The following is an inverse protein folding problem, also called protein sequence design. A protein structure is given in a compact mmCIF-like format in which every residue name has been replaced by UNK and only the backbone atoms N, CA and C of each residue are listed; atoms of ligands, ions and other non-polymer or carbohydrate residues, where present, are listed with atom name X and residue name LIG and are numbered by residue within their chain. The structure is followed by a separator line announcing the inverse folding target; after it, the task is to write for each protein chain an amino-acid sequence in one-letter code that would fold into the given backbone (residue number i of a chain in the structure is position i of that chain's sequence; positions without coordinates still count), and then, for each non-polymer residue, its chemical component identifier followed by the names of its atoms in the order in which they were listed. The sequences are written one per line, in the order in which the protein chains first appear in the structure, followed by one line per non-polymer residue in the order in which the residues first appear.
data_IF_231811739735
#
_entry.id   IF_231811739735
#
_cell.length_a   1.000
_cell.length_b   1.000
_cell.length_c   1.000
_cell.angle_alpha   90.00
_cell.angle_beta   90.00
_cell.angle_gamma   90.00
#
_symmetry.space_group_name_H-M   'P 1'
#
loop_
_entity.id
_entity.type
_entity.pdbx_description
1 polymer ?
#
# COMPACT_ATOMS: atom_id res chain seq x y z
N UNK A 1 1.69 -15.43 32.64
CA UNK A 1 3.02 -16.22 32.54
C UNK A 1 3.89 -14.80 32.19
N UNK A 2 4.09 -13.72 32.78
CA UNK A 2 4.84 -12.41 32.21
C UNK A 2 6.13 -13.09 31.49
N UNK A 3 6.41 -12.91 29.91
CA UNK A 3 8.05 -12.79 29.90
C UNK A 3 8.50 -11.18 29.51
N UNK A 4 9.55 -11.02 30.43
CA UNK A 4 10.52 -10.02 30.31
C UNK A 4 11.19 -10.45 28.73
N UNK A 5 11.18 -9.06 28.44
CA UNK A 5 12.69 -8.71 27.43
C UNK A 5 13.84 -8.33 27.71
N UNK A 6 14.66 -8.73 27.08
CA UNK A 6 16.23 -8.65 27.32
C UNK A 6 16.59 -8.41 26.32
N UNK A 7 16.89 -7.26 25.31
CA UNK A 7 17.76 -6.66 24.04
C UNK A 7 18.84 -6.97 24.86
N UNK A 8 19.73 -7.39 23.66
CA UNK A 8 21.27 -7.20 23.55
C UNK A 8 21.37 -6.94 21.82
N UNK A 9 21.84 -5.81 21.82
CA UNK A 9 22.20 -5.83 20.16
C UNK A 9 23.83 -6.18 19.81
N UNK A 10 23.74 -6.94 18.76
CA UNK A 10 24.86 -7.58 17.93
C UNK A 10 24.83 -6.84 16.54
N UNK A 11 25.41 -6.18 16.02
CA UNK A 11 25.40 -5.21 14.40
C UNK A 11 26.64 -6.27 13.81
N UNK A 12 26.15 -6.99 12.94
CA UNK A 12 27.13 -7.46 11.60
C UNK A 12 27.16 -7.18 10.45
N UNK A 13 27.52 -5.90 9.82
CA UNK A 13 27.76 -5.50 8.88
C UNK A 13 27.72 -6.49 7.92
N UNK A 14 27.71 -7.14 6.92
CA UNK A 14 27.51 -7.35 5.17
C UNK A 14 26.80 -7.37 4.33
N UNK A 15 27.55 -6.46 4.17
CA UNK A 15 27.43 -5.97 2.47
C UNK A 15 26.99 -6.80 1.49
N UNK A 16 25.96 -7.23 1.00
CA UNK A 16 26.15 -8.25 -0.01
C UNK A 16 25.57 -7.38 -1.88
N UNK A 17 26.26 -6.91 -2.40
CA UNK A 17 26.02 -6.73 -3.38
C UNK A 17 25.90 -7.30 -4.57
N UNK A 18 24.87 -7.07 -4.83
CA UNK A 18 24.68 -7.87 -5.78
C UNK A 18 23.75 -7.73 -7.16
N UNK A 19 24.51 -8.08 -8.39
CA UNK A 19 24.54 -7.20 -9.92
C UNK A 19 22.39 -7.42 -9.91
N UNK A 20 22.60 -6.88 -11.09
CA UNK A 20 21.45 -6.35 -11.79
C UNK A 20 20.58 -7.90 -12.03
N UNK A 21 19.54 -7.92 -11.42
CA UNK A 21 18.92 -8.94 -11.81
C UNK A 21 17.79 -8.77 -12.52
N UNK A 22 17.79 -9.04 -14.29
CA UNK A 22 17.14 -8.96 -15.03
C UNK A 22 15.23 -9.49 -14.98
N UNK A 23 14.94 -8.67 -15.42
CA UNK A 23 13.08 -8.24 -15.97
C UNK A 23 12.78 -10.05 -15.57
N UNK A 24 12.15 -10.31 -14.37
CA UNK A 24 11.21 -11.59 -14.63
C UNK A 24 10.03 -11.11 -14.84
N UNK A 25 9.35 -11.20 -15.92
CA UNK A 25 8.50 -11.37 -16.85
C UNK A 25 7.79 -12.40 -15.93
N UNK A 26 6.49 -12.27 -15.06
CA UNK A 26 5.60 -13.08 -15.23
C UNK A 26 5.40 -14.54 -14.01
N UNK A 27 6.07 -14.77 -13.34
CA UNK A 27 5.76 -15.80 -12.67
C UNK A 27 4.53 -15.38 -11.88
N UNK A 28 3.93 -16.72 -12.12
CA UNK A 28 2.18 -16.86 -11.41
C UNK A 28 1.96 -16.47 -10.21
N UNK A 29 1.04 -15.78 -9.80
CA UNK A 29 0.37 -15.28 -8.99
C UNK A 29 0.87 -13.39 -8.50
N UNK A 30 0.66 -12.80 -9.58
CA UNK A 30 0.62 -11.56 -9.23
C UNK A 30 -0.57 -10.63 -10.32
N UNK A 31 -1.58 -10.25 -8.95
CA UNK A 31 -2.86 -9.29 -10.27
C UNK A 31 -2.56 -8.62 -10.44
N UNK A 32 -2.44 -7.86 -11.42
CA UNK A 32 -2.44 -5.91 -11.67
C UNK A 32 -4.01 -5.68 -12.01
N UNK A 33 -4.01 -4.84 -10.60
CA UNK A 33 -5.47 -3.66 -10.93
C UNK A 33 -5.01 -2.74 -11.18
N UNK A 34 -6.02 -2.07 -12.09
CA UNK A 34 -6.01 -0.74 -12.57
C UNK A 34 -6.75 -0.07 -11.60
N UNK A 35 -6.31 0.69 -10.05
CA UNK A 35 -7.11 1.87 -9.65
C UNK A 35 -6.96 3.03 -10.43
N UNK A 36 -8.24 4.22 -10.82
CA UNK A 36 -7.65 5.26 -10.81
C UNK A 36 -6.56 5.79 -12.53
N UNK A 37 -6.70 4.78 -13.38
CA UNK A 37 -5.91 4.66 -14.27
C UNK A 37 -4.43 4.18 -14.10
N UNK A 38 -4.15 3.96 -12.80
CA UNK A 38 -2.86 3.86 -12.45
C UNK A 38 -2.67 2.25 -12.24
N UNK A 39 -1.83 1.00 -12.96
CA UNK A 39 -1.54 -0.10 -12.45
C UNK A 39 -0.83 0.11 -11.11
N UNK A 40 -1.07 -1.02 -10.52
CA UNK A 40 -0.99 -1.73 -8.60
C UNK A 40 -0.66 -3.04 -9.04
N UNK A 41 0.85 -2.98 -9.01
CA UNK A 41 1.17 -5.25 -8.73
C UNK A 41 0.54 -5.04 -7.17
N UNK A 42 -0.20 -5.83 -7.12
CA UNK A 42 -0.81 -6.99 -5.69
C UNK A 42 -0.20 -8.39 -6.02
N UNK A 43 -0.10 -8.79 -5.11
CA UNK A 43 0.46 -10.00 -4.59
C UNK A 43 -1.02 -10.83 -4.69
N UNK A 44 -1.51 -11.96 -5.55
CA UNK A 44 -2.36 -12.79 -5.39
C UNK A 44 -3.01 -13.47 -4.00
N UNK A 45 -1.76 -13.79 -3.03
CA UNK A 45 -1.91 -14.17 -1.41
C UNK A 45 -3.22 -13.00 -1.10
N UNK A 46 -3.24 -11.33 -1.41
CA UNK A 46 -4.18 -10.53 -0.59
C UNK A 46 -5.26 -10.30 -1.92
N UNK A 47 -6.18 -9.41 -1.24
CA UNK A 47 -7.31 -8.28 -2.26
C UNK A 47 -6.68 -6.91 -2.27
N UNK A 48 -7.09 -6.66 -2.92
CA UNK A 48 -7.14 -4.86 -3.65
C UNK A 48 -6.98 -4.01 -2.00
N UNK A 49 -8.40 -4.38 -1.50
CA UNK A 49 -8.69 -3.97 0.15
C UNK A 49 -7.38 -4.15 0.87
N UNK A 50 -7.28 -5.43 1.48
CA UNK A 50 -6.45 -5.78 2.39
C UNK A 50 -4.83 -5.66 1.97
N UNK A 51 -4.86 -4.91 0.82
CA UNK A 51 -2.67 -4.70 0.44
C UNK A 51 -2.96 -2.90 0.68
N UNK A 52 -4.31 -2.17 0.37
CA UNK A 52 -4.83 -1.07 0.76
C UNK A 52 -4.30 -0.96 1.98
N UNK A 53 -4.92 -1.89 3.12
CA UNK A 53 -5.02 -1.98 4.94
C UNK A 53 -3.32 -1.85 4.85
N UNK A 54 -2.73 -2.94 5.15
CA UNK A 54 -0.96 -3.16 5.03
C UNK A 54 -0.61 -1.62 4.63
N UNK A 55 -0.96 -1.15 3.36
CA UNK A 55 -0.34 0.56 3.39
C UNK A 55 -0.13 1.55 3.89
N UNK A 56 -1.67 1.73 4.38
CA UNK A 56 -2.34 2.73 5.08
C UNK A 56 -1.31 1.94 6.68
N UNK A 57 -1.49 0.83 6.92
CA UNK A 57 -0.11 0.81 8.21
C UNK A 57 0.88 0.83 8.22
N UNK A 58 1.84 0.72 6.89
CA UNK A 58 3.09 1.12 6.84
C UNK A 58 3.04 2.51 7.01
N UNK A 59 2.44 3.47 6.22
CA UNK A 59 2.02 4.59 6.27
C UNK A 59 2.33 5.40 7.80
N UNK A 60 0.85 4.70 8.64
CA UNK A 60 1.12 5.19 10.04
C UNK A 60 2.29 4.86 11.02
N UNK A 61 2.81 3.40 10.46
CA UNK A 61 4.50 3.65 11.30
C UNK A 61 5.15 4.30 10.75
N UNK A 62 5.48 4.49 9.03
CA UNK A 62 6.61 5.36 8.72
C UNK A 62 6.39 6.73 9.16
N UNK A 63 5.83 7.55 9.16
CA UNK A 63 4.73 8.32 10.02
C UNK A 63 5.94 8.87 11.69
N UNK A 64 6.06 7.54 12.29
CA UNK A 64 6.73 7.39 13.88
C UNK A 64 7.60 6.56 13.63
N UNK A 65 8.43 6.93 12.52
CA UNK A 65 10.08 6.18 12.11
C UNK A 65 10.24 5.04 12.49
N UNK A 66 9.12 4.01 12.31
CA UNK A 66 8.79 2.66 12.69
C UNK A 66 9.11 1.89 11.93
N UNK A 67 10.19 0.76 11.73
CA UNK A 67 9.82 -0.65 10.49
C UNK A 67 8.51 -0.95 9.89
N UNK A 68 8.85 -1.01 8.75
CA UNK A 68 7.55 -1.50 8.13
C UNK A 68 6.99 -2.52 8.66
N UNK A 69 6.09 -3.27 8.76
CA UNK A 69 5.05 -4.44 8.08
C UNK A 69 4.94 -5.01 6.45
N UNK A 70 5.57 -6.39 6.95
CA UNK A 70 5.39 -7.32 5.53
C UNK A 70 4.01 -8.65 5.89
N UNK A 71 3.36 -8.95 4.70
CA UNK A 71 2.52 -9.76 4.83
C UNK A 71 3.26 -11.24 4.10
N UNK A 72 2.86 -12.62 4.65
CA UNK A 72 3.33 -13.46 3.41
C UNK A 72 2.21 -14.66 3.55
N UNK A 73 1.95 -15.73 2.89
CA UNK A 73 1.00 -16.53 2.32
C UNK A 73 -0.05 -17.00 4.04
N UNK A 74 0.84 -17.58 4.45
CA UNK A 74 0.34 -18.40 5.54
C UNK A 74 -0.23 -17.66 6.49
N UNK A 75 0.12 -16.53 6.88
CA UNK A 75 -0.03 -15.31 7.42
C UNK A 75 -1.60 -14.80 7.40
N UNK A 76 -1.48 -14.43 6.22
CA UNK A 76 -2.72 -14.30 5.26
C UNK A 76 -3.96 -15.15 5.42
N UNK A 77 -3.68 -16.38 5.21
CA UNK A 77 -4.48 -17.42 5.34
C UNK A 77 -5.10 -17.52 6.67
N UNK A 78 -4.94 -17.34 7.76
CA UNK A 78 -4.80 -16.89 9.26
C UNK A 78 -5.80 -15.86 9.49
N UNK A 79 -5.37 -14.44 8.81
CA UNK A 79 -6.30 -13.57 9.14
C UNK A 79 -7.47 -13.35 8.00
N UNK A 80 -7.26 -14.30 7.07
CA UNK A 80 -8.48 -14.71 6.06
C UNK A 80 -9.72 -15.71 6.68
N UNK A 81 -9.02 -16.60 8.04
CA UNK A 81 -9.96 -17.52 8.87
C UNK A 81 -10.39 -16.56 10.02
N UNK A 82 -9.93 -15.89 10.28
CA UNK A 82 -10.49 -15.36 11.66
C UNK A 82 -11.23 -14.22 10.73
N UNK A 83 -11.33 -13.62 9.49
CA UNK A 83 -12.48 -12.80 9.10
C UNK A 83 -13.62 -13.12 8.83
N UNK A 84 -13.88 -14.48 9.23
CA UNK A 84 -15.01 -15.76 8.56
C UNK A 84 -15.36 -15.99 9.76
N UNK A 85 -14.85 -16.11 11.05
CA UNK A 85 -14.85 -16.44 12.55
C UNK A 85 -15.18 -15.65 13.27
N UNK A 86 -14.95 -14.02 13.04
CA UNK A 86 -15.85 -13.12 13.82
C UNK A 86 -17.63 -12.84 12.80
N UNK A 87 -17.60 -13.02 11.87
CA UNK A 87 -18.73 -12.63 11.50
C UNK A 87 -19.86 -13.65 12.08
N UNK A 88 -19.58 -14.73 12.79
CA UNK A 88 -20.36 -15.74 13.51
C UNK A 88 -19.91 -15.48 14.87
N UNK A 89 -18.54 -14.50 15.29
CA UNK A 89 -18.51 -14.73 17.11
C UNK A 89 -17.74 -13.48 16.79
N UNK A 90 -18.12 -12.28 17.32
CA UNK A 90 -17.33 -10.77 16.98
C UNK A 90 -16.59 -10.68 18.78
N UNK A 91 -15.15 -11.53 17.98
CA UNK A 91 -14.35 -11.95 19.69
C UNK A 91 -13.12 -12.12 19.19
N UNK A 92 -12.23 -11.82 20.30
CA UNK A 92 -10.64 -12.52 20.34
C UNK A 92 -10.65 -13.97 20.55
N UNK A 93 -12.17 -14.23 20.66
CA UNK A 93 -12.28 -16.01 20.85
C UNK A 93 -12.72 -16.57 20.08
N UNK A 94 -12.41 -17.78 19.47
CA UNK A 94 -12.70 -18.08 18.54
C UNK A 94 -14.50 -18.95 18.35
N UNK A 95 -14.89 -19.11 17.36
CA UNK A 95 -15.87 -20.36 17.74
C UNK A 95 -16.09 -21.21 18.72
N UNK A 96 -14.79 -22.29 18.60
CA UNK A 96 -14.32 -23.52 18.77
C UNK A 96 -14.33 -22.98 20.47
N UNK A 97 -14.20 -22.08 21.05
CA UNK A 97 -13.73 -21.63 22.40
C UNK A 97 -12.45 -21.51 22.94
N UNK A 98 -11.53 -21.42 21.77
CA UNK A 98 -9.88 -21.14 21.97
C UNK A 98 -9.87 -20.13 21.88
N UNK A 99 -8.24 -19.15 22.02
CA UNK A 99 -7.57 -18.39 21.54
C UNK A 99 -7.78 -17.75 20.26
N UNK A 100 -8.02 -16.72 19.68
CA UNK A 100 -7.48 -16.39 18.22
C UNK A 100 -5.87 -16.70 17.95
N UNK A 101 -5.15 -16.95 18.37
CA UNK A 101 -3.88 -17.16 18.07
C UNK A 101 -3.74 -18.72 18.07
N UNK A 102 -4.66 -19.62 18.16
CA UNK A 102 -4.60 -21.09 17.65
C UNK A 102 -4.69 -20.99 16.22
N UNK A 103 -5.33 -19.59 15.72
CA UNK A 103 -5.45 -20.20 14.20
C UNK A 103 -3.68 -19.91 13.55
N UNK A 104 -2.74 -19.44 14.20
CA UNK A 104 -1.86 -19.18 13.89
C UNK A 104 -0.76 -20.74 13.68
N UNK A 105 -1.23 -21.55 14.85
CA UNK A 105 -0.62 -23.26 14.96
C UNK A 105 -1.31 -23.80 13.79
N UNK A 106 -2.83 -23.68 13.54
CA UNK A 106 -3.69 -24.21 12.50
C UNK A 106 -2.86 -23.86 10.82
N UNK A 107 -2.34 -22.77 10.55
CA UNK A 107 -1.88 -22.46 9.31
C UNK A 107 -0.58 -22.70 9.35
N UNK A 108 0.04 -23.47 10.66
CA UNK A 108 1.29 -23.65 10.79
C UNK A 108 2.22 -22.70 10.92
N UNK A 109 2.18 -21.42 11.51
CA UNK A 109 2.81 -20.16 12.53
C UNK A 109 2.71 -21.35 13.88
N UNK A 110 3.61 -21.99 14.41
CA UNK A 110 3.87 -22.64 15.33
C UNK A 110 4.55 -22.17 16.74
N UNK A 111 5.51 -21.21 15.73
CA UNK A 111 7.11 -20.86 16.52
C UNK A 111 7.26 -19.31 16.19
N UNK A 112 6.13 -18.10 17.23
CA UNK A 112 6.93 -16.98 16.64
C UNK A 112 6.82 -16.50 18.29
N UNK A 113 7.69 -15.10 18.33
CA UNK A 113 8.00 -14.25 19.46
C UNK A 113 6.52 -13.76 19.66
N UNK A 114 6.26 -13.31 19.19
CA UNK A 114 4.90 -12.56 19.25
C UNK A 114 3.67 -12.80 18.75
N UNK A 115 2.52 -12.41 18.76
CA UNK A 115 1.27 -11.84 18.41
C UNK A 115 0.76 -10.88 18.74
N UNK A 116 -0.62 -10.35 18.21
CA UNK A 116 -1.58 -9.71 18.16
C UNK A 116 -2.60 -10.02 16.93
N UNK A 117 -3.75 -9.34 17.93
CA UNK A 117 -5.00 -9.22 17.00
C UNK A 117 -5.67 -7.90 16.70
N UNK A 118 -6.15 -7.35 15.82
CA UNK A 118 -7.01 -6.50 16.18
C UNK A 118 -8.06 -6.56 14.92
N UNK A 119 -9.51 -6.87 15.40
CA UNK A 119 -10.91 -6.70 14.73
C UNK A 119 -11.61 -5.57 14.63
N UNK A 120 -12.50 -5.59 13.75
CA UNK A 120 -13.51 -4.86 13.65
C UNK A 120 -14.74 -5.16 12.51
N UNK A 121 -15.79 -4.18 12.26
CA UNK A 121 -16.87 -4.70 11.74
C UNK A 121 -17.58 -3.45 11.54
N UNK A 122 -18.31 -3.03 10.16
CA UNK A 122 -18.94 -2.15 9.60
C UNK A 122 -18.40 -1.30 8.67
N UNK A 123 -16.96 -1.43 8.80
CA UNK A 123 -16.27 -0.18 7.94
C UNK A 123 -16.00 -0.33 6.62
N UNK A 124 -17.00 0.45 5.87
CA UNK A 124 -17.26 0.28 4.29
C UNK A 124 -16.14 0.35 3.41
N UNK A 125 -14.32 0.63 3.82
CA UNK A 125 -13.10 0.52 2.88
C UNK A 125 -11.94 0.66 3.89
N UNK A 126 -10.73 0.52 3.29
CA UNK A 126 -9.69 0.40 4.42
C UNK A 126 -8.85 1.78 4.81
N UNK A 127 -9.27 2.74 4.24
CA UNK A 127 -9.26 3.93 5.16
C UNK A 127 -10.54 4.31 6.49
N UNK A 128 -11.38 3.56 5.94
CA UNK A 128 -12.42 3.56 7.29
C UNK A 128 -12.23 2.86 8.60
N UNK A 129 -11.52 1.97 8.33
CA UNK A 129 -11.10 1.14 9.30
C UNK A 129 -9.67 0.89 9.70
N UNK A 130 -8.78 1.65 9.10
CA UNK A 130 -7.82 2.18 9.74
C UNK A 130 -8.16 3.43 10.50
N UNK A 131 -8.78 4.43 10.04
CA UNK A 131 -9.32 5.46 10.84
C UNK A 131 -9.97 4.80 12.10
N UNK A 132 -10.71 3.95 12.39
CA UNK A 132 -11.46 3.59 13.54
C UNK A 132 -10.49 2.36 14.39
N UNK A 133 -9.29 1.69 13.94
CA UNK A 133 -7.97 1.16 14.59
C UNK A 133 -7.28 2.10 14.87
N UNK A 134 -6.76 3.28 14.34
CA UNK A 134 -6.09 4.30 14.91
C UNK A 134 -6.61 5.42 15.86
N UNK A 135 -7.99 5.62 15.92
CA UNK A 135 -8.47 6.30 17.01
C UNK A 135 -8.68 5.04 18.57
N UNK A 136 -8.64 4.02 18.43
CA UNK A 136 -8.88 3.44 19.26
C UNK A 136 -7.33 3.02 20.36
N UNK A 137 -7.11 3.62 21.57
CA UNK A 137 -5.96 2.96 21.82
C UNK A 137 -5.24 1.84 21.77
N UNK A 138 -6.29 0.54 21.97
CA UNK A 138 -5.23 -0.88 22.06
C UNK A 138 -4.85 -1.29 20.76
N UNK A 139 -6.18 -1.05 19.49
CA UNK A 139 -5.78 -1.16 18.30
C UNK A 139 -4.29 -0.31 18.03
N UNK A 140 -4.42 0.85 17.83
CA UNK A 140 -3.53 1.55 17.70
C UNK A 140 -2.00 1.27 18.28
N UNK A 141 -1.94 0.73 19.16
CA UNK A 141 -0.83 0.17 20.40
C UNK A 141 -0.38 -0.97 19.31
N UNK A 142 -1.44 -2.52 18.61
CA UNK A 142 -1.14 -2.97 17.99
C UNK A 142 -0.44 -2.84 16.36
N UNK A 143 -1.09 -1.91 16.06
CA UNK A 143 -0.46 -1.37 14.73
C UNK A 143 1.10 -0.52 14.32
N UNK A 144 1.16 0.06 15.96
CA UNK A 144 2.38 1.04 16.29
C UNK A 144 3.51 0.13 17.03
N UNK A 145 3.04 -1.29 17.09
CA UNK A 145 4.33 -2.12 18.21
C UNK A 145 5.43 -2.66 17.52
N UNK A 146 6.43 -2.10 18.17
CA UNK A 146 7.38 -2.09 17.35
C UNK A 146 8.14 -3.85 17.62
N UNK A 147 7.42 -4.42 18.28
CA UNK A 147 7.45 -6.36 18.66
C UNK A 147 7.16 -7.01 17.07
N UNK A 148 6.30 -6.00 16.14
CA UNK A 148 5.80 -7.37 15.15
C UNK A 148 6.26 -6.71 14.35
N UNK A 149 7.02 -7.78 12.81
CA UNK A 149 7.28 -7.99 12.10
C UNK A 149 6.30 -8.05 10.74
N UNK A 150 5.43 -8.56 11.00
CA UNK A 150 4.81 -9.10 10.31
C UNK A 150 3.03 -8.85 10.32
N UNK A 151 2.27 -8.22 9.07
CA UNK A 151 0.92 -8.30 9.74
C UNK A 151 -0.23 -9.05 8.33
N UNK A 152 -1.17 -10.02 8.87
CA UNK A 152 -1.90 -10.54 7.82
C UNK A 152 -3.34 -9.53 7.91
N UNK A 153 -3.94 -9.52 6.72
CA UNK A 153 -5.27 -8.38 6.74
C UNK A 153 -5.99 -9.38 6.23
N UNK A 154 -7.20 -9.51 7.00
CA UNK A 154 -8.28 -10.43 6.58
C UNK A 154 -9.44 -9.97 6.42
N UNK A 155 -10.48 -9.90 5.13
CA UNK A 155 -11.51 -9.01 4.91
C UNK A 155 -12.91 -9.77 4.64
N UNK A 156 -13.92 -10.06 5.21
CA UNK A 156 -15.29 -10.95 4.91
C UNK A 156 -16.34 -9.62 4.73
N UNK A 157 -16.78 -10.07 3.28
CA UNK A 157 -17.71 -9.20 3.23
C UNK A 157 -19.10 -10.53 3.27
N UNK A 158 -20.30 -9.98 4.28
CA UNK A 158 -21.14 -10.92 4.26
C UNK A 158 -22.22 -10.26 4.22
N UNK A 159 -22.95 -9.95 3.05
CA UNK A 159 -24.48 -9.20 2.88
C UNK A 159 -25.58 -9.09 4.10
N UNK A 160 -25.39 -10.54 4.54
CA UNK A 160 -26.80 -11.14 5.40
C UNK A 160 -26.15 -10.23 6.63
N UNK A 161 -25.13 -10.01 7.21
CA UNK A 161 -24.26 -9.22 8.22
C UNK A 161 -25.19 -7.91 8.44
N UNK A 162 -25.56 -7.64 9.73
CA UNK A 162 -25.81 -6.16 10.01
C UNK A 162 -24.66 -5.12 9.77
N UNK A 163 -23.19 -5.78 9.70
CA UNK A 163 -22.28 -4.82 9.92
C UNK A 163 -21.53 -4.87 8.17
N UNK A 164 -22.30 -6.06 7.35
CA UNK A 164 -21.55 -6.13 5.98
C UNK A 164 -20.15 -6.60 5.76
N UNK A 165 -19.31 -5.91 6.21
CA UNK A 165 -17.59 -6.33 5.97
C UNK A 165 -17.50 -6.19 7.60
N UNK A 166 -16.30 -7.18 7.46
CA UNK A 166 -15.49 -7.65 9.04
C UNK A 166 -14.16 -7.51 8.66
N UNK A 167 -13.25 -7.42 9.44
CA UNK A 167 -12.23 -6.76 9.41
C UNK A 167 -10.80 -7.22 10.20
N UNK A 168 -9.90 -8.07 9.81
CA UNK A 168 -9.02 -8.35 10.64
C UNK A 168 -7.39 -8.03 10.73
N UNK A 169 -6.48 -7.90 11.63
CA UNK A 169 -5.18 -7.92 11.11
C UNK A 169 -4.68 -8.62 12.43
N UNK A 170 -4.13 -9.74 12.01
CA UNK A 170 -2.74 -10.82 12.45
C UNK A 170 -1.56 -10.39 12.73
N UNK A 171 -1.60 -10.34 13.52
CA UNK A 171 0.40 -9.58 13.67
C UNK A 171 1.10 -10.77 14.34
N UNK A 172 2.21 -10.73 13.40
CA UNK A 172 3.74 -11.53 14.44
C UNK A 172 4.85 -11.06 14.31
N UNK A 173 5.67 -12.07 14.56
CA UNK A 173 6.95 -11.46 14.63
C UNK A 173 8.13 -13.22 14.61
N UNK A 174 9.14 -13.78 14.44
CA UNK A 174 9.56 -14.88 14.18
C UNK A 174 10.62 -14.96 15.07
N UNK A 175 11.57 -15.78 15.30
CA UNK A 175 12.60 -15.57 16.40
C UNK A 175 13.57 -15.45 15.30
N UNK A 176 15.07 -14.60 15.54
CA UNK A 176 16.19 -14.23 14.82
C UNK A 176 15.70 -13.86 13.08
N UNK A 177 14.25 -13.49 12.77
CA UNK A 177 14.08 -13.57 11.89
C UNK A 177 14.95 -11.74 11.34
N UNK A 178 15.71 -12.12 9.91
CA UNK A 178 15.95 -11.46 9.21
C UNK A 178 15.67 -11.85 7.53
N UNK A 179 15.62 -10.56 6.61
CA UNK A 179 15.45 -10.92 4.81
C UNK A 179 16.87 -11.06 4.67
N UNK A 180 17.45 -11.48 3.56
CA UNK A 180 18.40 -12.51 2.87
C UNK A 180 18.14 -11.93 1.26
N UNK A 181 16.68 -11.53 1.03
CA UNK A 181 16.88 -11.09 -0.66
C UNK A 181 16.09 -10.17 -0.37
N UNK A 182 15.96 -9.00 -1.30
CA UNK A 182 15.07 -7.79 -2.00
C UNK A 182 14.88 -8.01 -3.69
N UNK A 183 13.60 -7.94 -3.66
CA UNK A 183 13.17 -8.31 -5.32
C UNK A 183 12.18 -6.76 -5.36
N UNK A 184 11.84 -6.37 -6.49
CA UNK A 184 10.71 -5.51 -6.98
C UNK A 184 9.77 -6.09 -7.81
N UNK A 185 8.75 -6.18 -7.60
CA UNK A 185 7.46 -6.23 -8.55
C UNK A 185 7.07 -5.19 -9.30
N UNK A 186 7.44 -4.80 -10.60
CA UNK A 186 7.31 -3.43 -11.08
C UNK A 186 6.23 -3.53 -11.93
N UNK A 187 5.19 -2.32 -12.08
CA UNK A 187 4.19 -2.41 -13.02
C UNK A 187 4.68 -2.43 -14.55
N UNK A 188 3.95 -2.73 -15.21
CA UNK A 188 4.20 -2.97 -17.01
C UNK A 188 4.66 -1.55 -17.45
N UNK A 189 4.34 -0.45 -17.13
CA UNK A 189 4.91 0.55 -17.43
C UNK A 189 5.68 1.30 -16.18
N UNK A 190 6.98 2.04 -16.25
CA UNK A 190 7.43 2.59 -15.49
C UNK A 190 7.91 4.13 -15.83
N UNK A 191 6.37 4.75 -16.90
CA UNK A 191 6.92 6.03 -16.65
C UNK A 191 5.59 6.95 -16.05
N UNK A 192 5.87 7.91 -15.58
CA UNK A 192 4.66 8.60 -14.57
C UNK A 192 4.92 10.00 -14.87
N UNK A 193 3.64 11.00 -14.48
CA UNK A 193 3.30 12.18 -14.42
C UNK A 193 4.26 12.64 -13.97
N UNK A 194 5.19 13.75 -13.57
CA UNK A 194 5.79 14.79 -13.26
C UNK A 194 5.35 15.00 -11.20
N UNK A 195 6.06 14.66 -10.32
CA UNK A 195 5.39 15.00 -9.05
C UNK A 195 4.48 13.61 -8.48
N UNK A 196 4.52 12.61 -9.04
CA UNK A 196 4.14 11.48 -8.65
C UNK A 196 5.03 10.63 -7.53
N UNK A 197 4.62 10.51 -6.27
CA UNK A 197 5.48 9.91 -5.40
C UNK A 197 5.80 7.86 -5.55
N UNK A 198 6.36 7.65 -5.36
CA UNK A 198 7.15 5.92 -5.52
C UNK A 198 5.59 5.20 -4.46
N UNK A 199 5.24 6.00 -3.68
CA UNK A 199 4.14 4.89 -2.89
C UNK A 199 2.65 5.02 -3.74
N UNK A 200 2.81 6.01 -4.76
CA UNK A 200 1.35 6.12 -5.82
C UNK A 200 1.80 5.07 -6.85
N UNK A 201 2.73 4.70 -7.02
CA UNK A 201 3.61 4.15 -8.61
C UNK A 201 3.24 2.76 -8.43
N UNK A 202 2.71 2.26 -7.49
CA UNK A 202 2.10 0.53 -7.45
C UNK A 202 2.82 -0.41 -7.63
N UNK A 203 4.73 -0.02 -6.88
CA UNK A 203 5.71 -0.76 -6.80
C UNK A 203 5.13 -1.67 -5.39
N UNK A 204 5.64 -3.02 -5.86
CA UNK A 204 5.68 -4.04 -4.42
C UNK A 204 7.00 -4.69 -4.31
N UNK A 205 7.24 -4.88 -3.02
CA UNK A 205 8.66 -5.51 -2.64
C UNK A 205 8.33 -6.98 -2.45
N UNK A 206 8.88 -7.94 -2.93
CA UNK A 206 8.90 -9.25 -2.32
C UNK A 206 10.46 -9.32 -1.39
N UNK A 207 10.39 -9.51 -0.28
CA UNK A 207 11.57 -9.60 0.15
C UNK A 207 11.81 -11.49 1.23
N UNK A 208 12.83 -11.96 1.06
CA UNK A 208 12.44 -13.40 1.52
C UNK A 208 13.35 -13.47 2.90
N UNK A 209 11.97 -14.05 3.90
CA UNK A 209 12.61 -14.14 5.20
C UNK A 209 13.29 -15.22 5.27
N UNK A 210 14.30 -15.56 6.14
CA UNK A 210 14.76 -16.91 6.71
C UNK A 210 14.34 -17.62 7.13
N UNK A 211 12.50 -17.51 7.69
CA UNK A 211 11.64 -17.59 8.39
C UNK A 211 10.82 -18.36 7.80
N UNK A 212 10.23 -17.35 7.22
CA UNK A 212 8.52 -17.57 6.75
C UNK A 212 8.59 -17.37 5.11
N UNK A 213 9.57 -17.05 4.51
CA UNK A 213 10.16 -17.09 2.59
C UNK A 213 9.65 -16.26 2.06
N UNK A 214 8.40 -15.81 1.33
CA UNK A 214 8.56 -14.78 1.03
C UNK A 214 7.51 -13.73 1.51
N UNK A 215 7.91 -12.34 1.71
CA UNK A 215 7.38 -11.94 2.26
C UNK A 215 6.79 -10.72 1.59
N UNK A 216 5.73 -9.98 1.72
CA UNK A 216 5.63 -8.76 0.32
C UNK A 216 4.74 -7.79 1.26
N UNK A 217 5.21 -6.85 0.40
CA UNK A 217 4.97 -4.85 1.09
C UNK A 217 4.88 -4.33 -0.06
N UNK A 218 3.61 -3.12 -0.12
CA UNK A 218 3.78 -1.88 -0.76
C UNK A 218 5.30 -1.27 -0.82
N UNK A 219 6.20 -0.63 -1.54
CA UNK A 219 6.72 0.40 -1.82
C UNK A 219 6.54 1.58 -1.46
N UNK A 220 7.25 2.50 -0.89
CA UNK A 220 7.29 3.70 -0.09
C UNK A 220 8.26 4.95 -0.33
N UNK A 221 8.01 5.91 -0.32
CA UNK A 221 9.26 6.79 -0.28
C UNK A 221 10.27 6.54 0.71
N UNK A 222 10.07 6.95 1.91
CA UNK A 222 11.15 6.26 3.18
C UNK A 222 12.50 5.58 2.79
N UNK A 223 12.00 4.16 2.41
CA UNK A 223 12.70 3.61 2.04
C UNK A 223 13.80 3.61 0.63
N UNK A 224 13.66 4.58 -0.06
CA UNK A 224 13.78 5.08 -1.63
C UNK A 224 15.33 6.26 -1.26
N UNK A 225 16.21 5.93 -2.52
CA UNK A 225 17.17 7.01 -2.47
C UNK A 225 17.50 7.54 -3.68
N UNK A 226 17.95 8.15 -4.43
CA UNK A 226 17.65 8.99 -5.48
C UNK A 226 16.88 9.11 -6.39
N UNK A 227 15.68 9.48 -5.79
CA UNK A 227 14.58 9.27 -6.20
C UNK A 227 14.02 11.40 -5.90
N UNK A 228 13.78 12.14 -6.62
CA UNK A 228 12.84 13.53 -6.97
C UNK A 228 11.84 13.35 -7.91
N UNK A 229 10.69 13.13 -6.84
CA UNK A 229 9.23 13.83 -8.08
C UNK A 229 9.16 14.78 -8.40
N UNK A 230 9.87 15.68 -8.64
CA UNK A 230 10.03 17.17 -9.30
C UNK A 230 10.63 17.12 -10.37
N UNK A 231 11.40 16.49 -10.70
CA UNK A 231 12.75 16.32 -11.89
C UNK A 231 12.33 15.27 -13.11
N UNK A 232 11.75 16.08 -14.02
CA UNK A 232 11.87 15.56 -15.22
C UNK A 232 12.90 14.25 -15.81
N UNK A 233 12.38 13.01 -16.51
CA UNK A 233 13.86 12.77 -16.99
C UNK A 233 13.64 10.69 -16.58
N UNK A 234 14.48 10.04 -17.10
CA UNK A 234 14.70 9.01 -16.35
C UNK A 234 15.38 9.06 -15.03
N UNK A 235 15.25 8.64 -13.93
CA UNK A 235 16.13 8.50 -12.43
C UNK A 235 16.42 6.48 -12.30
N UNK A 236 17.34 6.60 -11.37
CA UNK A 236 17.54 5.52 -11.13
C UNK A 236 17.14 5.75 -9.58
N UNK A 237 16.36 4.32 -9.45
CA UNK A 237 16.52 4.73 -7.45
C UNK A 237 16.67 3.28 -6.65
N UNK A 238 17.10 3.55 -5.82
CA UNK A 238 17.46 2.40 -4.90
C UNK A 238 16.44 1.96 -3.42
N UNK A 239 16.08 1.00 -3.17
CA UNK A 239 15.40 0.55 -2.52
C UNK A 239 16.30 0.03 -1.13
N UNK A 240 16.23 0.56 0.10
CA UNK A 240 16.62 -0.19 1.29
C UNK A 240 15.88 -0.58 2.34
N UNK A 241 15.70 -1.73 2.48
CA UNK A 241 14.77 -2.13 3.92
C UNK A 241 15.74 -3.60 4.74
N UNK A 242 15.89 -2.43 6.01
CA UNK A 242 16.49 -3.77 6.32
C UNK A 242 17.97 -4.31 6.20
N UNK A 243 18.51 -3.13 5.27
CA UNK A 243 20.01 -3.64 4.42
C UNK A 243 19.74 -4.55 3.53
N UNK A 244 18.55 -4.86 2.94
CA UNK A 244 18.28 -5.82 1.63
C UNK A 244 17.99 -4.64 0.69
N UNK A 245 19.01 -4.98 -0.48
CA UNK A 245 18.70 -3.61 -1.20
C UNK A 245 17.86 -3.90 -2.88
N UNK A 246 17.32 -3.58 -3.94
CA UNK A 246 17.19 -3.60 -4.64
C UNK A 246 16.99 -2.34 -5.61
N UNK A 247 17.08 -1.78 -6.75
CA UNK A 247 17.21 -0.85 -7.95
C UNK A 247 16.42 -1.12 -9.16
N UNK A 248 15.86 0.41 -8.83
CA UNK A 248 15.29 0.26 -10.31
C UNK A 248 14.85 1.38 -11.11
N UNK A 249 14.33 1.59 -12.11
CA UNK A 249 14.65 2.99 -13.01
C UNK A 249 13.03 3.30 -13.33
N UNK A 250 13.06 4.62 -13.50
CA UNK A 250 11.71 5.51 -13.35
C UNK A 250 12.15 6.16 -14.50
N UNK A 251 10.64 6.60 -15.13
CA UNK A 251 11.12 8.18 -16.02
C UNK A 251 9.54 9.03 -15.66
N UNK A 252 9.89 10.19 -15.13
CA UNK A 252 9.21 10.77 -14.92
C UNK A 252 8.51 11.79 -15.70
N UNK A 253 7.44 11.94 -16.95
CA UNK A 253 7.01 12.71 -18.10
C UNK A 253 6.86 14.19 -17.14
N UNK A 254 7.13 15.25 -17.91
CA UNK A 254 6.61 16.50 -17.58
C UNK A 254 5.22 16.08 -18.65
N UNK A 255 4.44 16.26 -17.85
CA UNK A 255 2.71 15.98 -18.16
C UNK A 255 3.00 17.01 -19.37
N UNK A 256 2.85 16.33 -20.84
CA UNK A 256 2.50 17.11 -21.94
C UNK A 256 1.28 17.87 -22.12
N UNK A 257 1.42 19.01 -21.90
CA UNK A 257 0.09 19.66 -21.08
C UNK A 257 -1.14 20.14 -22.56
N UNK A 258 -1.65 18.57 -22.31
CA UNK A 258 -2.91 18.83 -23.14
C UNK A 258 -4.30 19.75 -22.66
N UNK A 259 -4.05 21.24 -23.34
CA UNK A 259 -5.24 21.94 -22.59
C UNK A 259 -7.06 21.24 -22.29
N UNK A 260 -6.94 21.37 -21.03
CA UNK A 260 -8.31 20.65 -20.45
C UNK A 260 -7.63 19.23 -19.79
N UNK A 261 -6.87 18.48 -20.05
CA UNK A 261 -6.62 17.01 -19.24
C UNK A 261 -5.73 17.60 -18.32
N UNK A 262 -6.71 17.76 -16.88
CA UNK A 262 -6.15 18.03 -15.71
C UNK A 262 -5.74 16.92 -14.52
N UNK A 263 -5.50 16.16 -14.91
CA UNK A 263 -5.66 14.39 -14.13
C UNK A 263 -4.29 14.09 -14.84
N UNK A 264 -4.42 14.39 -16.26
CA UNK A 264 -2.58 13.86 -16.90
C UNK A 264 -3.02 12.46 -17.38
N UNK A 265 -3.74 11.94 -17.52
CA UNK A 265 -3.82 10.97 -17.97
C UNK A 265 -3.95 10.46 -19.64
N UNK A 266 -4.10 12.21 -19.92
CA UNK A 266 -3.46 11.87 -21.61
C UNK A 266 -4.99 12.04 -22.21
N UNK A 267 -5.74 12.06 -21.83
CA UNK A 267 -7.29 12.55 -22.47
C UNK A 267 -8.15 13.82 -21.48
N UNK A 268 -8.84 14.16 -22.82
CA UNK A 268 -10.03 14.91 -21.79
C UNK A 268 -11.05 14.38 -21.98
N UNK A 269 -11.70 13.96 -20.39
CA UNK A 269 -12.51 13.94 -20.01
C UNK A 269 -13.54 14.76 -19.24
N UNK A 270 -14.88 14.35 -19.32
CA UNK A 270 -15.99 14.70 -18.23
C UNK A 270 -15.39 15.02 -16.87
N UNK A 271 -14.67 14.25 -16.77
CA UNK A 271 -14.01 14.09 -15.26
C UNK A 271 -12.97 15.49 -15.09
N UNK A 272 -12.56 15.66 -16.26
CA UNK A 272 -11.31 17.03 -16.39
C UNK A 272 -12.14 18.43 -16.34
N UNK A 273 -13.25 18.54 -17.01
CA UNK A 273 -14.13 19.85 -17.36
C UNK A 273 -14.65 19.45 -15.51
N UNK A 274 -15.43 18.46 -14.88
CA UNK A 274 -15.57 18.52 -13.50
C UNK A 274 -14.38 19.58 -12.24
N UNK A 275 -13.26 18.73 -12.59
CA UNK A 275 -12.36 19.44 -11.98
C UNK A 275 -12.19 20.73 -12.19
N UNK A 276 -11.88 21.27 -13.44
CA UNK A 276 -11.88 22.51 -13.88
C UNK A 276 -12.72 23.36 -13.27
N UNK A 277 -13.63 23.06 -13.51
CA UNK A 277 -14.94 23.89 -12.76
C UNK A 277 -15.20 24.11 -11.23
N UNK A 278 -14.77 23.13 -10.46
CA UNK A 278 -14.66 23.11 -8.80
C UNK A 278 -13.20 23.93 -8.42
N UNK A 279 -11.72 24.10 -9.39
CA UNK A 279 -11.26 24.78 -9.04
C UNK A 279 -12.25 26.51 -9.31
N UNK A 280 -12.63 27.03 -10.48
CA UNK A 280 -12.92 28.13 -10.91
C UNK A 280 -14.16 28.51 -9.83
N UNK A 281 -15.04 27.56 -9.26
CA UNK A 281 -15.94 27.93 -8.38
C UNK A 281 -15.38 28.13 -7.02
N UNK A 282 -13.78 28.01 -7.07
CA UNK A 282 -12.69 27.45 -5.15
C UNK A 282 -13.30 26.46 -4.48
N UNK A 283 -13.90 25.26 -5.03
CA UNK A 283 -13.89 24.00 -4.26
C UNK A 283 -13.55 23.42 -4.48
N UNK A 284 -12.26 23.09 -5.20
CA UNK A 284 -10.97 22.32 -4.76
C UNK A 284 -9.94 23.56 -5.74
N UNK A 285 -8.42 23.44 -4.91
CA UNK A 285 -7.14 24.28 -5.54
C UNK A 285 -6.59 23.38 -6.53
N UNK A 286 -6.58 23.83 -7.69
CA UNK A 286 -5.53 23.62 -8.16
C UNK A 286 -4.28 23.40 -8.31
N UNK A 287 -2.84 22.61 -8.55
CA UNK A 287 -1.70 23.87 -8.65
C UNK A 287 -0.81 22.91 -9.89
N UNK A 288 0.32 23.90 -10.17
CA UNK A 288 1.53 22.77 -10.72
C UNK A 288 0.90 22.92 -11.95
N UNK A 289 1.20 21.61 -12.77
CA UNK A 289 0.46 21.22 -13.78
C UNK A 289 -1.10 21.31 -14.28
N UNK A 290 -1.39 20.56 -12.90
CA UNK A 290 -2.90 20.41 -12.88
C UNK A 290 -3.44 21.66 -13.58
N UNK A 291 -2.94 22.99 -12.51
CA UNK A 291 -3.32 24.26 -12.70
C UNK A 291 -3.47 24.62 -14.00
N UNK A 292 -2.27 24.66 -14.85
CA UNK A 292 -1.93 24.90 -16.11
C UNK A 292 -2.31 24.31 -16.95
N UNK A 293 -2.76 23.16 -16.86
CA UNK A 293 -3.95 21.98 -17.97
C UNK A 293 -5.16 22.44 -17.83
N UNK A 294 -5.31 22.82 -16.87
CA UNK A 294 -6.83 23.91 -16.10
C UNK A 294 -7.18 24.92 -17.21
N UNK A 295 -5.78 26.04 -16.91
CA UNK A 295 -6.32 27.00 -18.69
C UNK A 295 -6.70 26.64 -19.99
N UNK A 296 -7.83 25.77 -20.27
CA UNK A 296 -7.64 25.05 -21.87
C UNK A 296 -7.88 26.20 -23.07
N UNK A 297 -8.33 27.30 -22.47
CA UNK A 297 -8.00 28.27 -23.29
C UNK A 297 -6.92 29.21 -23.73
N UNK A 298 -6.29 28.71 -22.84
CA UNK A 298 -4.46 29.97 -22.72
C UNK A 298 -4.68 31.36 -22.19
N UNK A 299 -5.53 31.85 -21.82
CA UNK A 299 -5.90 33.29 -21.79
C UNK A 299 -5.33 33.34 -19.83
N UNK A 300 -4.63 32.37 -19.48
CA UNK A 300 -3.55 33.12 -18.35
C UNK A 300 -4.81 32.58 -17.12
N UNK A 301 -5.95 32.05 -16.97
CA UNK A 301 -7.14 32.53 -15.71
C UNK A 301 -8.14 31.27 -15.86
N UNK A 302 -7.84 30.23 -14.83
CA UNK A 302 -9.02 29.02 -15.16
C UNK A 302 -10.32 29.76 -14.96
N UNK A 303 -11.43 29.14 -15.73
CA UNK A 303 -12.87 30.03 -15.50
C UNK A 303 -13.36 28.85 -15.74
N UNK A 304 -15.25 28.85 -15.73
CA UNK A 304 -15.82 28.26 -16.42
C UNK A 304 -15.72 27.73 -17.99
N UNK A 305 -15.36 29.39 -18.18
CA UNK A 305 -14.75 28.58 -19.99
C UNK A 305 -14.24 27.73 -20.15
N UNK A 306 -13.08 27.57 -19.44
CA UNK A 306 -12.19 26.16 -19.81
C UNK A 306 -12.63 25.15 -19.76
N UNK A 307 -13.61 25.04 -18.52
CA UNK A 307 -14.01 23.99 -17.86
C UNK A 307 -15.47 23.66 -19.39
N UNK A 308 -15.71 24.67 -19.99
CA UNK A 308 -16.81 24.11 -21.33
C UNK A 308 -15.32 23.55 -22.71
N UNK A 309 -14.73 24.51 -21.99
CA UNK A 309 -14.20 23.63 -23.92
C UNK A 309 -13.76 22.46 -23.56
N UNK A 310 -12.93 22.08 -21.85
CA UNK A 310 -12.57 20.59 -21.58
C UNK A 310 -13.40 19.71 -22.35
N UNK A 311 -15.05 20.21 -21.39
CA UNK A 311 -16.18 19.51 -21.89
C UNK A 311 -16.53 19.57 -23.36
N UNK A 312 -16.46 19.90 -24.53
CA UNK A 312 -16.33 20.22 -25.62
C UNK A 312 -15.72 18.95 -26.14
N UNK A 313 -14.19 18.99 -25.85
CA UNK A 313 -13.06 18.34 -26.31
C UNK A 313 -13.78 16.81 -26.02
N UNK A 314 -14.08 16.74 -24.46
CA UNK A 314 -14.41 15.15 -24.24
C UNK A 314 -15.51 14.45 -24.55
N UNK A 315 -16.32 15.20 -25.65
CA UNK A 315 -17.65 15.05 -26.55
C UNK A 315 -17.01 15.49 -28.27
N UNK A 316 -16.00 15.47 -28.66
CA UNK A 316 -15.35 15.36 -29.74
C UNK A 316 -15.62 16.57 -30.54
N UNK A 317 -15.97 17.82 -30.06
CA UNK A 317 -16.39 19.05 -30.94
C UNK A 317 -15.28 20.02 -30.92
#
# INVERSE_FOLDING_TARGET
MLAFVLCAFAVLNSAATFAAGSNETAASGIAVESANGAERVIPSIVSADEWEVLRLVNSERSARGLSPLTTFSTLQSGAEIRAREIVTLFSHTRPNGESCFTVLDEVGIGNYQSAGENIAAGQNSPAAVMNSWMNSEGHRNNILSASYKHVGVGMKHEPNSIYGKHWVQLFCAGFSERYTECSLMLPRSMQFPLGTSISSMGIAVRLRSNVWGDCYMPLSDEFCTGFNSGSAGEQTVTVNIEGCTAVFSVVLAAQSGIPGDVDGDGRVTSSDALMIMRHALGVVHLSGAALAAADADGDGNVTAADSLLAMRTAMGF
#
